data_IF_718822094341
#
_entry.id   IF_718822094341
#
_cell.length_a   1.000
_cell.length_b   1.000
_cell.length_c   1.000
_cell.angle_alpha   90.00
_cell.angle_beta   90.00
_cell.angle_gamma   90.00
#
_symmetry.space_group_name_H-M   'P 1'
#
loop_
_entity.id
_entity.type
_entity.pdbx_description
1 polymer ?
#
# COMPACT_ATOMS: atom_id res chain seq x y z
N UNK A 1 14.67 -7.02 40.11
CA UNK A 1 14.12 -6.33 39.18
C UNK A 1 14.09 -6.93 38.12
N UNK A 2 13.12 -6.78 37.53
CA UNK A 2 12.66 -7.35 36.30
C UNK A 2 13.22 -7.13 35.29
N UNK A 3 13.58 -7.53 34.04
CA UNK A 3 14.79 -7.54 33.23
C UNK A 3 14.34 -7.20 32.16
N UNK A 4 14.08 -6.15 31.36
CA UNK A 4 13.30 -6.09 30.15
C UNK A 4 13.81 -5.83 29.02
N UNK A 5 14.02 -6.38 27.44
CA UNK A 5 15.01 -5.69 26.65
C UNK A 5 13.95 -5.57 25.65
N UNK A 6 14.38 -4.56 25.08
CA UNK A 6 13.90 -4.00 23.63
C UNK A 6 14.78 -4.01 22.81
N UNK A 7 14.39 -4.92 21.41
CA UNK A 7 15.20 -5.63 20.57
C UNK A 7 14.44 -4.77 19.72
N UNK A 8 15.44 -3.62 18.35
CA UNK A 8 15.18 -3.73 16.79
C UNK A 8 15.87 -4.40 15.77
N UNK A 9 14.78 -5.18 15.08
CA UNK A 9 15.49 -5.65 13.16
C UNK A 9 14.80 -5.03 12.49
N UNK A 10 15.22 -4.79 11.41
CA UNK A 10 14.60 -4.43 10.20
C UNK A 10 13.22 -5.11 9.85
N UNK A 11 13.77 -6.88 10.31
CA UNK A 11 12.37 -8.04 10.35
C UNK A 11 11.21 -7.94 11.02
N UNK A 12 11.54 -7.60 12.12
CA UNK A 12 10.88 -7.58 13.77
C UNK A 12 10.10 -6.55 13.70
N UNK A 13 10.56 -5.00 13.66
CA UNK A 13 10.81 -3.68 13.73
C UNK A 13 11.19 -3.67 15.49
N UNK A 14 10.54 -2.73 16.25
CA UNK A 14 11.11 -2.46 17.18
C UNK A 14 10.01 -3.03 18.44
N UNK A 15 10.41 -3.88 19.15
CA UNK A 15 9.79 -4.95 20.25
C UNK A 15 10.23 -4.87 21.40
N UNK A 16 9.32 -4.37 22.57
CA UNK A 16 10.06 -5.39 24.13
C UNK A 16 9.74 -6.09 24.53
N UNK A 17 10.41 -7.23 25.19
CA UNK A 17 10.35 -8.22 26.06
C UNK A 17 10.56 -8.20 27.38
N UNK A 18 10.14 -9.33 27.78
CA UNK A 18 10.35 -9.36 29.55
C UNK A 18 9.17 -8.61 30.70
N UNK A 19 8.15 -7.69 29.80
CA UNK A 19 6.86 -7.39 30.24
C UNK A 19 5.78 -8.49 30.96
N UNK A 20 5.34 -8.22 32.29
CA UNK A 20 4.41 -9.15 32.69
C UNK A 20 3.06 -8.36 33.01
N UNK A 21 2.10 -8.82 33.28
CA UNK A 21 0.74 -8.23 33.27
C UNK A 21 0.68 -7.70 35.22
N UNK A 22 0.50 -6.87 35.19
CA UNK A 22 0.72 -5.94 36.73
C UNK A 22 1.55 -5.62 37.04
N UNK A 23 2.96 -6.03 36.39
CA UNK A 23 4.56 -5.53 36.68
C UNK A 23 4.71 -3.58 36.70
N UNK A 24 3.26 -2.72 35.84
CA UNK A 24 3.43 -1.19 35.76
C UNK A 24 4.30 -1.08 34.15
N UNK A 25 4.86 -2.26 33.58
CA UNK A 25 5.54 -2.06 32.23
C UNK A 25 4.86 -1.05 31.38
N UNK A 26 3.23 -1.75 31.12
CA UNK A 26 2.08 -1.37 30.63
C UNK A 26 1.94 0.14 30.30
N UNK A 27 2.10 0.95 31.70
CA UNK A 27 0.96 1.84 31.68
C UNK A 27 2.19 2.61 31.35
N UNK A 28 3.71 2.27 31.56
CA UNK A 28 4.58 3.56 31.43
C UNK A 28 4.82 3.61 29.92
N UNK A 29 4.62 2.45 29.13
CA UNK A 29 5.22 2.42 27.32
C UNK A 29 3.80 2.91 27.25
N UNK A 30 2.52 3.19 27.38
CA UNK A 30 1.24 3.65 27.23
C UNK A 30 1.45 4.71 27.19
N UNK A 31 2.34 5.62 27.82
CA UNK A 31 2.82 7.34 28.40
C UNK A 31 4.04 7.76 28.13
N UNK A 32 5.09 6.95 27.55
CA UNK A 32 6.28 7.09 26.58
C UNK A 32 5.57 8.04 25.66
N UNK A 33 6.98 9.94 25.83
CA UNK A 33 6.32 10.35 24.68
C UNK A 33 7.08 10.00 23.55
N UNK A 34 6.62 9.65 22.02
CA UNK A 34 7.63 10.14 21.21
C UNK A 34 8.65 11.39 20.60
N UNK A 35 9.37 11.13 20.95
CA UNK A 35 10.03 13.24 21.03
C UNK A 35 9.51 13.73 19.78
N UNK A 36 9.74 12.36 18.33
CA UNK A 36 9.15 13.08 16.88
C UNK A 36 8.13 14.29 17.26
N UNK A 37 7.18 12.88 17.55
CA UNK A 37 5.52 13.12 17.44
C UNK A 37 5.10 14.45 18.27
N UNK A 38 5.63 14.23 19.88
CA UNK A 38 5.24 14.66 20.61
C UNK A 38 4.02 13.89 21.23
N UNK A 39 3.80 12.94 21.08
CA UNK A 39 2.40 12.19 21.41
C UNK A 39 2.92 10.75 22.24
N UNK A 40 1.82 10.99 23.26
CA UNK A 40 2.15 9.12 23.77
C UNK A 40 1.67 8.25 22.60
N UNK A 41 1.47 7.04 23.40
CA UNK A 41 0.85 6.10 22.44
C UNK A 41 1.10 5.05 21.33
N UNK A 42 2.50 5.43 21.50
CA UNK A 42 3.87 4.83 20.26
C UNK A 42 3.93 3.32 20.32
N UNK A 43 3.80 2.96 22.02
CA UNK A 43 3.78 1.62 21.69
C UNK A 43 2.73 0.90 22.11
N UNK A 44 2.15 -0.59 21.37
CA UNK A 44 0.91 -1.04 21.14
C UNK A 44 0.90 -2.39 21.88
N UNK A 45 0.31 -3.19 22.41
CA UNK A 45 0.64 -4.92 22.27
C UNK A 45 -0.02 -5.44 21.52
N UNK A 46 0.65 -6.39 21.18
CA UNK A 46 0.25 -7.52 20.17
C UNK A 46 -0.12 -9.26 20.87
N UNK A 47 -1.20 -9.49 20.88
CA UNK A 47 -1.59 -10.66 21.15
C UNK A 47 -0.89 -12.13 20.75
N UNK A 48 -0.68 -11.71 18.85
CA UNK A 48 0.06 -12.88 18.11
C UNK A 48 1.50 -12.64 18.66
N UNK A 49 2.31 -11.26 19.03
CA UNK A 49 3.60 -11.80 19.23
C UNK A 49 3.94 -11.96 20.77
N UNK A 50 2.94 -11.35 21.63
CA UNK A 50 3.01 -11.64 22.86
C UNK A 50 4.17 -10.54 23.40
N UNK A 51 4.27 -9.46 22.99
CA UNK A 51 4.88 -8.52 23.51
C UNK A 51 4.50 -7.07 22.66
N UNK A 52 5.14 -6.07 23.66
CA UNK A 52 4.59 -4.54 22.97
C UNK A 52 5.82 -4.65 21.72
N UNK A 53 5.31 -3.49 20.85
CA UNK A 53 5.93 -3.68 19.53
C UNK A 53 5.86 -1.73 19.52
N UNK A 54 6.08 -1.18 18.20
CA UNK A 54 6.19 -0.03 17.88
C UNK A 54 5.62 -0.12 16.56
N UNK A 55 4.05 0.85 16.27
CA UNK A 55 3.97 0.14 15.12
C UNK A 55 4.48 1.43 13.48
N UNK A 56 4.24 0.76 12.58
CA UNK A 56 5.36 0.71 11.33
C UNK A 56 7.29 1.01 11.92
N UNK A 57 6.91 0.56 12.74
CA UNK A 57 8.86 0.07 12.89
C UNK A 57 9.88 -0.94 11.70
N UNK A 58 8.64 -2.17 11.43
CA UNK A 58 9.40 -3.16 10.31
C UNK A 58 9.78 -2.30 9.02
N UNK A 59 11.24 -3.19 8.49
CA UNK A 59 11.78 -2.37 7.33
C UNK A 59 12.17 -0.66 7.25
N UNK A 60 12.33 -0.43 8.70
CA UNK A 60 12.48 1.00 9.13
C UNK A 60 13.34 1.28 9.48
N UNK A 61 14.37 2.34 9.88
CA UNK A 61 15.49 2.23 10.82
C UNK A 61 14.77 2.11 12.44
N UNK A 62 15.50 2.22 12.94
CA UNK A 62 15.55 2.10 14.80
C UNK A 62 15.29 3.37 14.94
N UNK A 63 14.03 3.49 15.75
CA UNK A 63 13.94 5.27 16.13
C UNK A 63 14.29 5.35 17.52
N UNK A 64 15.93 5.44 17.36
CA UNK A 64 16.61 5.68 18.55
C UNK A 64 16.13 6.63 19.57
N UNK A 65 15.85 7.82 19.58
CA UNK A 65 15.36 8.73 20.36
C UNK A 65 13.73 8.00 21.25
N UNK A 66 13.16 7.61 20.49
CA UNK A 66 12.10 6.31 21.07
C UNK A 66 12.56 5.40 21.96
N UNK A 67 13.01 5.09 21.43
CA UNK A 67 14.39 3.95 22.11
C UNK A 67 14.68 4.27 23.38
N UNK A 68 15.64 5.14 23.28
CA UNK A 68 16.44 6.25 24.60
C UNK A 68 15.30 6.61 25.17
N UNK A 69 14.10 7.17 24.97
CA UNK A 69 13.36 8.21 25.96
C UNK A 69 12.38 6.77 26.52
N UNK A 70 12.32 5.78 25.73
CA UNK A 70 11.67 4.74 27.02
C UNK A 70 12.44 3.72 27.51
N UNK A 71 13.30 3.66 27.39
CA UNK A 71 14.62 3.22 28.10
C UNK A 71 14.66 3.80 29.32
N UNK A 72 14.94 5.24 29.12
CA UNK A 72 15.31 5.84 30.76
C UNK A 72 13.52 6.14 31.61
N UNK A 73 12.58 5.90 31.15
CA UNK A 73 11.82 5.92 31.88
C UNK A 73 11.25 4.26 32.83
N UNK A 74 12.00 3.25 31.76
CA UNK A 74 11.31 2.64 32.41
C UNK A 74 12.51 2.57 33.90
N UNK A 75 13.53 2.50 33.39
CA UNK A 75 14.65 2.76 34.44
C UNK A 75 14.69 3.30 35.29
N UNK A 76 13.99 4.94 35.23
CA UNK A 76 13.32 5.47 36.22
C UNK A 76 12.79 4.91 36.81
N UNK A 77 11.75 3.53 36.82
CA UNK A 77 10.82 2.93 37.27
C UNK A 77 11.28 1.88 38.05
N UNK A 78 12.41 1.99 37.59
CA UNK A 78 13.21 0.48 38.41
C UNK A 78 13.22 -1.11 37.69
N UNK A 79 13.00 -0.51 36.09
CA UNK A 79 13.66 -2.35 35.36
C UNK A 79 14.95 -2.25 35.24
N UNK A 80 15.41 -3.03 35.11
CA UNK A 80 16.55 -2.81 34.17
C UNK A 80 16.54 -3.55 32.90
N UNK A 81 17.19 -2.45 32.07
CA UNK A 81 16.56 -2.48 30.45
C UNK A 81 17.86 -2.69 29.64
N UNK A 82 18.19 -3.96 28.97
CA UNK A 82 18.79 -4.25 27.70
C UNK A 82 18.13 -3.67 26.47
N UNK A 83 19.27 -3.30 25.40
CA UNK A 83 18.80 -2.65 24.29
C UNK A 83 19.74 -2.83 23.35
N UNK A 84 18.98 -3.90 22.61
CA UNK A 84 20.00 -4.78 20.97
C UNK A 84 19.18 -4.03 19.92
N UNK A 85 20.33 -3.42 19.19
CA UNK A 85 19.61 -2.81 17.93
C UNK A 85 20.56 -3.44 16.56
N UNK A 86 19.78 -3.69 15.80
CA UNK A 86 20.47 -4.33 14.71
C UNK A 86 19.91 -3.38 13.66
N UNK A 87 20.30 -2.50 13.12
CA UNK A 87 20.07 -1.65 11.89
C UNK A 87 20.08 -1.83 10.64
N UNK A 88 20.71 -3.23 10.09
CA UNK A 88 20.72 -3.61 8.91
C UNK A 88 19.70 -3.57 8.04
N UNK A 89 19.89 -2.78 7.26
CA UNK A 89 18.92 -2.91 6.17
C UNK A 89 18.75 -4.32 5.62
N UNK A 90 17.64 -5.46 5.28
CA UNK A 90 17.15 -6.42 4.88
C UNK A 90 17.09 -6.13 2.75
N UNK A 91 17.08 -7.04 2.54
CA UNK A 91 17.86 -7.08 0.82
C UNK A 91 16.17 -7.00 0.51
N UNK A 92 16.20 -5.79 -0.36
CA UNK A 92 15.00 -5.36 -1.18
C UNK A 92 13.74 -6.80 -1.89
N UNK A 93 14.59 -8.02 -2.10
CA UNK A 93 14.12 -9.39 -2.38
C UNK A 93 13.53 -9.77 -1.33
N UNK A 94 13.91 -10.13 -0.24
CA UNK A 94 12.92 -10.54 0.98
C UNK A 94 11.93 -9.53 1.15
N UNK A 95 12.13 -8.46 1.67
CA UNK A 95 11.34 -7.08 1.79
C UNK A 95 10.01 -7.66 0.98
N UNK A 96 10.15 -7.54 -0.21
CA UNK A 96 8.99 -7.71 -0.53
C UNK A 96 8.57 -9.05 -0.81
N UNK A 97 9.20 -10.30 -1.24
CA UNK A 97 8.72 -11.42 -0.82
C UNK A 97 7.76 -12.01 0.66
N UNK A 98 8.47 -11.40 1.50
CA UNK A 98 7.13 -10.75 3.19
C UNK A 98 6.19 -10.12 2.73
N UNK A 99 6.13 -9.38 2.34
CA UNK A 99 5.06 -8.31 1.50
C UNK A 99 4.17 -8.91 1.02
N UNK A 100 4.67 -9.91 -0.42
CA UNK A 100 3.78 -10.71 -0.68
C UNK A 100 3.04 -11.93 -0.19
N UNK A 101 3.69 -12.36 0.51
CA UNK A 101 2.88 -13.37 2.09
C UNK A 101 2.08 -13.23 2.41
N UNK A 102 2.70 -11.94 3.46
CA UNK A 102 1.61 -11.38 3.88
C UNK A 102 0.37 -10.24 3.58
N UNK A 103 0.28 -10.38 1.72
CA UNK A 103 -0.91 -9.99 1.50
C UNK A 103 -1.48 -11.03 0.85
N UNK A 104 -0.77 -12.58 0.64
CA UNK A 104 -1.70 -13.47 0.10
C UNK A 104 -2.43 -14.07 1.41
N UNK A 105 -1.76 -14.27 2.90
CA UNK A 105 -2.74 -14.27 4.47
C UNK A 105 -3.82 -13.17 4.03
N UNK A 106 -3.45 -12.16 3.80
CA UNK A 106 -4.68 -11.04 4.46
C UNK A 106 -5.77 -11.48 3.34
N UNK A 107 -5.55 -11.73 2.01
CA UNK A 107 -5.96 -12.31 0.39
C UNK A 107 -7.31 -13.57 1.25
N UNK A 108 -6.41 -14.39 1.75
CA UNK A 108 -7.03 -16.05 2.25
C UNK A 108 -7.69 -15.59 3.44
N UNK A 109 -7.82 -15.01 4.48
CA UNK A 109 -8.02 -14.04 5.51
C UNK A 109 -9.63 -13.96 5.12
N UNK A 110 -9.56 -12.84 3.87
CA UNK A 110 -10.53 -11.78 3.72
C UNK A 110 -11.43 -13.17 2.85
N UNK A 111 -11.08 -14.25 2.13
CA UNK A 111 -12.01 -14.87 1.19
C UNK A 111 -12.57 -16.42 2.53
N UNK A 112 -12.15 -16.00 3.09
CA UNK A 112 -12.42 -17.43 4.12
C UNK A 112 -14.00 -16.36 4.87
N UNK A 113 -13.61 -15.05 4.97
CA UNK A 113 -14.61 -14.09 5.80
C UNK A 113 -15.71 -13.95 5.30
N UNK A 114 -15.82 -13.97 3.44
CA UNK A 114 -16.26 -13.60 2.65
C UNK A 114 -17.49 -14.73 2.70
N UNK A 115 -16.82 -16.04 2.78
CA UNK A 115 -17.49 -17.33 2.47
C UNK A 115 -18.60 -17.67 3.86
N UNK A 116 -18.08 -17.04 5.14
CA UNK A 116 -18.64 -17.67 6.05
C UNK A 116 -20.16 -16.33 6.48
N UNK A 117 -19.71 -14.89 5.60
CA UNK A 117 -20.66 -14.05 5.09
C UNK A 117 -21.59 -14.39 4.57
N UNK A 118 -20.99 -14.79 3.43
CA UNK A 118 -21.89 -15.69 2.44
C UNK A 118 -23.37 -16.55 2.73
N UNK A 119 -22.60 -17.70 4.00
CA UNK A 119 -23.49 -18.61 4.89
C UNK A 119 -24.65 -18.06 5.64
N UNK A 120 -24.29 -16.88 6.35
CA UNK A 120 -24.97 -16.05 6.82
C UNK A 120 -25.73 -15.32 6.71
N UNK A 121 -25.61 -15.00 5.04
CA UNK A 121 -26.84 -14.40 4.43
C UNK A 121 -27.86 -15.23 3.68
N UNK A 122 -26.99 -16.72 3.48
CA UNK A 122 -28.16 -17.78 3.19
C UNK A 122 -28.78 -18.11 4.32
N UNK A 123 -28.34 -18.28 5.80
CA UNK A 123 -29.32 -18.78 6.32
C UNK A 123 -30.19 -17.42 6.80
N UNK A 124 -29.78 -16.30 6.72
CA UNK A 124 -30.77 -15.34 7.56
C UNK A 124 -31.78 -15.27 6.12
N UNK A 125 -31.99 -15.68 4.65
CA UNK A 125 -33.15 -16.00 3.89
C UNK A 125 -33.77 -16.88 4.44
N UNK A 126 -33.30 -17.74 4.79
CA UNK A 126 -33.76 -18.97 4.87
C UNK A 126 -34.84 -18.56 6.20
N UNK A 127 -34.01 -18.39 7.52
CA UNK A 127 -35.32 -17.63 8.25
C UNK A 127 -35.92 -16.64 8.50
N UNK A 128 -35.94 -15.71 7.07
CA UNK A 128 -36.75 -15.07 6.81
C UNK A 128 -38.29 -15.61 5.72
N UNK A 129 -37.67 -16.69 5.36
CA UNK A 129 -39.00 -17.56 4.46
C UNK A 129 -39.71 -18.29 5.50
N UNK A 130 -38.71 -18.69 6.47
CA UNK A 130 -39.36 -19.70 7.55
C UNK A 130 -40.51 -18.67 8.17
N UNK A 131 -39.83 -17.57 8.88
CA UNK A 131 -40.73 -16.42 9.75
C UNK A 131 -41.89 -15.85 8.38
N UNK A 132 -41.75 -15.70 7.23
CA UNK A 132 -42.72 -15.24 6.45
C UNK A 132 -43.79 -16.52 6.37
N UNK A 133 -43.32 -17.86 5.85
CA UNK A 133 -44.42 -18.73 6.14
C UNK A 133 -45.29 -18.76 7.03
N UNK A 134 -44.58 -18.50 8.38
CA UNK A 134 -45.42 -18.64 9.62
C UNK A 134 -46.65 -17.05 9.71
N UNK A 135 -46.56 -16.11 8.37
CA UNK A 135 -47.65 -15.22 8.93
C UNK A 135 -49.42 -16.04 8.46
N UNK A 136 -49.89 -15.28 8.84
CA UNK A 136 -51.55 -15.52 8.77
C UNK A 136 -52.06 -15.92 7.28
N UNK A 137 -52.17 -16.78 7.16
CA UNK A 137 -52.49 -16.81 5.58
C UNK A 137 -53.53 -15.82 4.95
N UNK A 138 -53.29 -15.78 3.16
CA UNK A 138 -54.53 -14.66 2.53
C UNK A 138 -54.16 -13.23 2.98
N UNK A 139 -53.51 -12.61 4.32
CA UNK A 139 -53.10 -11.39 4.20
C UNK A 139 -54.72 -10.86 5.29
N UNK A 140 -54.57 -11.85 5.84
CA UNK A 140 -55.99 -11.85 6.92
C UNK A 140 -56.10 -9.88 8.05
N UNK A 141 -56.83 -9.43 7.80
CA UNK A 141 -56.42 -8.53 8.72
C UNK A 141 -56.72 -8.26 10.31
N UNK A 142 -55.67 -7.70 11.09
CA UNK A 142 -55.94 -8.02 12.50
C UNK A 142 -56.68 -7.40 12.85
N UNK A 143 -57.50 -8.43 13.66
CA UNK A 143 -58.41 -8.68 14.64
C UNK A 143 -58.17 -7.96 15.99
N UNK A 144 -58.50 -6.43 15.86
CA UNK A 144 -58.72 -5.65 17.25
C UNK A 144 -59.53 -6.03 18.12
N UNK A 145 -59.01 -6.61 19.50
CA UNK A 145 -59.79 -7.05 20.70
C UNK A 145 -59.95 -8.44 20.73
N UNK A 146 -59.00 -8.87 19.82
CA UNK A 146 -59.28 -10.60 19.96
C UNK A 146 -58.10 -11.45 20.48
N UNK A 147 -58.76 -12.27 20.77
CA UNK A 147 -57.39 -13.35 21.75
C UNK A 147 -55.96 -13.67 20.70
N UNK A 148 -56.68 -13.76 19.36
CA UNK A 148 -55.35 -13.61 18.15
C UNK A 148 -54.58 -12.21 17.73
N UNK A 149 -55.08 -11.28 18.11
CA UNK A 149 -54.34 -9.83 18.06
C UNK A 149 -52.52 -10.28 18.12
N UNK A 150 -52.30 -10.16 19.27
CA UNK A 150 -51.03 -10.35 20.03
C UNK A 150 -50.30 -11.38 19.11
N UNK A 151 -50.77 -12.54 18.76
CA UNK A 151 -49.86 -13.59 17.69
C UNK A 151 -49.70 -12.96 16.85
N UNK A 152 -50.90 -12.29 15.95
CA UNK A 152 -50.83 -11.94 14.18
C UNK A 152 -49.46 -10.81 14.67
N UNK A 153 -49.54 -9.82 15.24
CA UNK A 153 -48.64 -8.50 15.28
C UNK A 153 -47.20 -8.80 15.47
N UNK A 154 -47.00 -10.39 16.52
CA UNK A 154 -45.77 -10.55 16.49
C UNK A 154 -45.27 -11.47 15.40
N UNK A 155 -45.97 -12.44 14.73
CA UNK A 155 -45.64 -12.29 13.26
C UNK A 155 -44.95 -11.69 12.26
N UNK A 156 -45.89 -10.87 12.28
CA UNK A 156 -45.72 -9.67 11.57
C UNK A 156 -44.39 -9.23 11.45
N UNK A 157 -43.75 -8.71 12.92
CA UNK A 157 -42.74 -8.23 13.32
C UNK A 157 -41.58 -9.28 13.52
N UNK A 158 -41.79 -10.23 13.58
CA UNK A 158 -40.92 -11.40 13.25
C UNK A 158 -40.26 -11.54 11.47
N UNK A 159 -41.25 -11.62 11.06
CA UNK A 159 -41.56 -11.36 9.47
C UNK A 159 -40.30 -9.96 8.60
N UNK A 160 -40.64 -8.69 9.45
CA UNK A 160 -40.20 -7.76 9.44
C UNK A 160 -38.32 -7.66 10.08
N UNK A 161 -38.58 -8.10 11.22
CA UNK A 161 -37.41 -8.31 11.83
C UNK A 161 -36.49 -9.17 10.80
N UNK A 162 -36.76 -10.39 10.46
CA UNK A 162 -36.05 -11.09 9.42
C UNK A 162 -35.60 -10.79 8.26
N UNK A 163 -36.67 -10.46 7.63
CA UNK A 163 -36.46 -9.63 6.37
C UNK A 163 -35.18 -8.04 6.21
N UNK A 164 -35.05 -7.13 7.38
CA UNK A 164 -34.30 -6.78 7.73
C UNK A 164 -32.32 -7.04 8.24
N UNK A 165 -32.67 -8.18 8.83
CA UNK A 165 -31.27 -9.24 8.98
C UNK A 165 -31.44 -9.53 7.76
N UNK A 166 -31.79 -10.30 7.01
CA UNK A 166 -31.75 -11.19 5.80
C UNK A 166 -30.64 -9.73 4.56
N UNK A 167 -31.16 -8.40 4.57
CA UNK A 167 -30.74 -7.49 3.86
C UNK A 167 -29.28 -6.83 4.79
N UNK A 168 -29.17 -6.56 5.82
CA UNK A 168 -27.76 -6.50 6.73
C UNK A 168 -26.88 -7.61 6.12
N UNK A 169 -27.62 -8.61 6.64
CA UNK A 169 -26.08 -9.88 6.25
C UNK A 169 -25.84 -9.96 4.85
N UNK A 170 -26.87 -9.48 3.80
CA UNK A 170 -26.47 -10.01 2.25
C UNK A 170 -25.24 -8.74 2.07
N UNK A 171 -25.91 -7.52 2.38
CA UNK A 171 -25.25 -6.10 2.50
C UNK A 171 -24.10 -6.25 3.01
N UNK A 172 -23.55 -7.09 4.28
CA UNK A 172 -22.26 -7.31 5.34
C UNK A 172 -21.44 -7.89 4.49
N UNK A 173 -21.99 -9.27 3.41
CA UNK A 173 -21.63 -10.39 2.13
C UNK A 173 -20.67 -9.76 1.08
N UNK A 174 -21.89 -8.88 0.65
CA UNK A 174 -21.27 -8.11 -0.63
C UNK A 174 -20.28 -7.35 -0.24
N UNK A 175 -20.15 -6.46 0.90
CA UNK A 175 -19.10 -5.63 1.04
C UNK A 175 -18.05 -6.45 1.42
N UNK A 176 -18.01 -7.33 1.89
CA UNK A 176 -16.31 -8.11 2.55
C UNK A 176 -16.24 -9.41 1.36
N UNK A 177 -16.88 -9.73 0.22
CA UNK A 177 -16.51 -9.59 -0.95
C UNK A 177 -15.85 -9.19 -1.82
N UNK A 178 -15.99 -7.78 -2.06
CA UNK A 178 -16.10 -6.51 -2.15
C UNK A 178 -14.61 -6.42 -1.48
N UNK A 179 -14.03 -6.15 -0.97
CA UNK A 179 -13.27 -6.38 0.11
C UNK A 179 -11.84 -7.10 -0.54
N UNK A 180 -12.33 -8.45 -0.20
CA UNK A 180 -11.48 -9.89 -0.66
C UNK A 180 -10.74 -9.65 -2.08
N UNK A 181 -11.92 -9.14 -3.28
CA UNK A 181 -11.92 -8.94 -4.94
C UNK A 181 -10.28 -7.48 -4.75
N UNK A 182 -10.58 -6.43 -3.57
CA UNK A 182 -9.58 -5.51 -3.51
C UNK A 182 -8.53 -5.94 -3.05
N UNK A 183 -8.16 -6.67 -2.42
CA UNK A 183 -7.03 -7.19 -1.86
C UNK A 183 -6.45 -8.40 -2.62
N UNK A 184 -7.15 -9.23 -3.32
CA UNK A 184 -6.58 -9.87 -4.70
C UNK A 184 -5.48 -9.38 -5.62
N UNK A 185 -6.30 -8.05 -6.09
CA UNK A 185 -5.40 -6.99 -7.17
C UNK A 185 -4.36 -6.63 -6.87
N UNK A 186 -4.26 -6.63 -5.47
CA UNK A 186 -2.89 -4.96 -4.74
C UNK A 186 -1.62 -5.90 -5.28
N UNK A 187 -1.37 -6.66 -5.12
CA UNK A 187 -0.25 -7.94 -5.71
C UNK A 187 -0.15 -7.62 -7.14
N UNK A 188 -0.90 -7.85 -8.14
CA UNK A 188 -1.01 -7.69 -9.37
C UNK A 188 -0.30 -5.98 -9.56
N UNK A 189 -1.65 -5.09 -9.17
CA UNK A 189 -1.00 -3.72 -8.85
C UNK A 189 0.12 -3.31 -8.97
N UNK A 190 0.95 -3.67 -7.53
CA UNK A 190 2.20 -3.13 -7.09
C UNK A 190 2.97 -3.35 -8.50
N UNK A 191 2.72 -4.97 -9.05
CA UNK A 191 4.07 -5.29 -9.92
C UNK A 191 3.59 -4.67 -11.25
N UNK A 192 2.72 -4.36 -11.42
CA UNK A 192 2.25 -3.53 -12.44
C UNK A 192 3.35 -2.79 -13.00
N UNK A 193 4.21 -3.13 -14.95
CA UNK A 193 4.63 -2.04 -15.00
C UNK A 193 5.07 -0.96 -15.10
N UNK A 194 3.43 -0.05 -15.23
CA UNK A 194 3.45 1.39 -14.91
C UNK A 194 3.38 2.04 -13.48
N UNK A 195 3.25 0.95 -12.67
CA UNK A 195 3.57 1.46 -11.33
C UNK A 195 4.98 0.71 -10.53
N UNK A 196 5.64 0.24 -11.22
CA UNK A 196 7.26 -0.23 -11.27
C UNK A 196 8.36 1.01 -11.39
N UNK A 197 7.63 1.27 -12.92
CA UNK A 197 8.48 2.70 -13.36
C UNK A 197 8.26 3.96 -12.70
N UNK A 198 7.15 4.27 -12.03
CA UNK A 198 6.78 5.15 -11.08
C UNK A 198 7.87 4.97 -9.73
N UNK A 199 7.81 3.95 -9.45
CA UNK A 199 8.46 3.60 -8.05
C UNK A 199 10.24 4.12 -8.33
N UNK A 200 11.24 3.08 -9.42
CA UNK A 200 12.11 3.59 -9.71
C UNK A 200 12.31 4.80 -9.74
N UNK A 201 11.71 5.26 -10.60
CA UNK A 201 11.84 7.09 -10.61
C UNK A 201 11.56 7.99 -9.08
N UNK A 202 11.10 7.74 -8.27
CA UNK A 202 10.89 8.19 -6.96
C UNK A 202 12.19 7.42 -6.79
N UNK A 203 12.50 6.46 -6.40
CA UNK A 203 13.65 5.69 -5.69
C UNK A 203 15.17 6.42 -5.91
N UNK A 204 15.32 6.68 -7.68
CA UNK A 204 16.60 7.50 -8.49
C UNK A 204 16.01 8.99 -7.94
N UNK A 205 15.10 9.06 -7.56
CA UNK A 205 15.09 11.19 -7.37
C UNK A 205 15.52 10.94 -5.69
N UNK A 206 15.32 9.90 -4.93
CA UNK A 206 15.67 9.63 -3.23
C UNK A 206 17.40 9.45 -3.17
N UNK A 207 17.86 8.47 -4.43
CA UNK A 207 19.10 8.52 -4.26
C UNK A 207 19.76 9.40 -4.62
N UNK A 208 19.27 9.82 -5.68
CA UNK A 208 20.31 11.36 -6.26
C UNK A 208 20.11 12.21 -4.73
N UNK A 209 19.31 12.19 -4.09
CA UNK A 209 19.03 13.32 -2.69
C UNK A 209 20.08 12.94 -1.68
N UNK A 210 20.48 11.41 -1.51
CA UNK A 210 21.49 10.85 -0.46
C UNK A 210 22.50 11.06 -1.04
N UNK A 211 22.87 10.84 -1.93
CA UNK A 211 24.64 11.34 -3.19
C UNK A 211 25.09 12.42 -2.85
N UNK A 212 23.80 13.32 -3.01
CA UNK A 212 24.12 14.55 -2.78
C UNK A 212 24.58 15.33 -1.44
N UNK A 213 23.95 14.64 -0.28
CA UNK A 213 24.65 14.57 0.68
C UNK A 213 25.33 13.83 1.68
N UNK A 214 25.91 12.92 0.46
CA UNK A 214 27.02 12.25 0.97
C UNK A 214 28.45 13.29 0.32
N UNK A 215 28.13 13.94 -0.82
CA UNK A 215 29.87 14.28 -1.30
C UNK A 215 29.17 15.70 -1.26
N UNK A 216 28.27 16.42 -0.93
CA UNK A 216 28.44 18.27 -0.44
C UNK A 216 27.50 18.91 -2.00
N UNK A 217 27.04 19.56 -2.02
CA UNK A 217 26.73 20.23 -3.19
C UNK A 217 26.99 21.87 -3.26
N UNK A 218 27.25 22.44 -4.06
CA UNK A 218 26.81 24.36 -4.14
C UNK A 218 25.38 24.47 -5.35
N UNK A 219 24.51 24.84 -4.70
CA UNK A 219 22.86 25.72 -5.25
C UNK A 219 23.47 27.49 -5.90
N UNK A 220 23.19 27.62 -6.68
CA UNK A 220 22.76 29.07 -7.10
C UNK A 220 21.42 29.43 -6.68
N UNK A 221 21.42 30.30 -5.46
CA UNK A 221 20.37 31.06 -5.22
C UNK A 221 19.74 31.82 -6.27
N UNK A 222 20.49 32.86 -6.39
CA UNK A 222 20.21 34.19 -7.59
C UNK A 222 21.39 34.21 -7.65
N UNK A 223 21.45 35.40 -9.43
CA UNK A 223 22.22 35.60 -9.85
C UNK A 223 21.85 37.61 -9.61
N UNK A 224 22.64 37.92 -9.30
CA UNK A 224 22.68 39.68 -9.19
C UNK A 224 22.18 40.24 -10.74
N UNK A 225 21.77 41.50 -10.32
CA UNK A 225 21.83 42.36 -11.64
C UNK A 225 23.51 42.83 -12.56
N UNK A 226 24.40 42.35 -11.64
CA UNK A 226 26.25 42.18 -12.57
C UNK A 226 26.29 41.18 -12.48
N UNK A 227 25.84 40.33 -12.36
CA UNK A 227 26.31 38.77 -13.15
C UNK A 227 26.29 38.14 -11.89
N UNK A 228 26.94 38.35 -10.77
CA UNK A 228 27.64 37.54 -9.77
C UNK A 228 25.96 36.18 -9.36
N UNK A 229 26.52 35.79 -9.12
CA UNK A 229 25.71 33.97 -8.60
C UNK A 229 26.23 34.08 -6.86
N UNK A 230 25.21 34.31 -6.57
CA UNK A 230 24.51 33.93 -4.85
C UNK A 230 24.92 32.64 -4.89
N UNK A 231 25.78 31.76 -4.56
CA UNK A 231 25.42 30.52 -3.66
C UNK A 231 25.31 29.74 -2.20
N UNK A 232 24.76 28.94 -2.13
CA UNK A 232 24.93 28.33 -1.31
C UNK A 232 25.34 26.84 -0.95
N UNK A 233 26.74 26.77 -0.01
CA UNK A 233 27.61 25.13 -0.27
C UNK A 233 27.21 24.63 0.59
N UNK A 234 26.54 23.56 0.39
CA UNK A 234 26.34 22.27 1.86
C UNK A 234 27.73 21.30 1.47
N UNK A 235 28.16 21.27 2.69
CA UNK A 235 29.60 20.42 2.78
C UNK A 235 29.12 18.81 3.14
N UNK A 236 29.99 18.50 2.07
CA UNK A 236 29.93 16.63 2.90
C UNK A 236 29.52 16.02 3.55
N UNK A 237 28.51 15.25 3.67
CA UNK A 237 28.35 14.60 5.15
C UNK A 237 29.36 13.77 5.96
N UNK A 238 29.51 14.30 7.10
CA UNK A 238 30.83 13.44 8.28
C UNK A 238 30.32 12.92 9.21
N UNK A 239 31.31 11.54 9.92
CA UNK A 239 30.73 10.86 11.24
C UNK A 239 29.48 10.00 10.78
N UNK A 240 29.09 9.91 11.81
CA UNK A 240 27.98 9.14 12.11
C UNK A 240 26.72 9.54 10.68
N UNK A 241 26.69 10.75 10.42
CA UNK A 241 25.67 10.69 9.51
C UNK A 241 25.81 10.66 8.03
N UNK A 242 27.40 10.67 7.78
CA UNK A 242 27.48 10.08 6.69
C UNK A 242 27.28 8.76 6.40
N UNK A 243 27.93 8.20 7.72
CA UNK A 243 27.93 6.65 7.62
C UNK A 243 25.98 6.09 7.44
N UNK A 244 25.11 6.74 8.06
CA UNK A 244 23.67 6.43 7.76
C UNK A 244 23.05 6.94 6.08
N UNK A 245 24.06 8.17 5.47
CA UNK A 245 23.41 8.58 4.10
C UNK A 245 24.10 7.50 3.57
N UNK A 246 25.31 6.96 3.32
CA UNK A 246 25.98 5.75 3.16
C UNK A 246 24.92 4.43 3.22
N UNK A 247 24.82 4.26 3.59
CA UNK A 247 23.59 2.76 4.34
C UNK A 247 22.60 3.01 3.45
N UNK A 248 22.11 4.51 3.50
CA UNK A 248 20.92 4.69 3.17
C UNK A 248 20.93 4.33 1.37
N UNK A 249 22.06 5.14 0.82
CA UNK A 249 22.17 5.02 -0.94
C UNK A 249 22.87 3.56 -0.95
N UNK A 250 23.16 2.43 -0.42
CA UNK A 250 23.12 0.94 -0.42
C UNK A 250 21.55 0.82 -0.55
N UNK A 251 20.59 0.89 0.54
CA UNK A 251 19.44 0.26 0.46
C UNK A 251 18.78 0.36 -0.53
N UNK A 252 18.69 2.29 -1.41
CA UNK A 252 18.30 2.35 -2.40
C UNK A 252 18.64 1.67 -3.79
N UNK A 253 19.78 1.48 -3.76
CA UNK A 253 20.50 1.14 -4.62
C UNK A 253 20.09 -0.61 -4.97
N UNK A 254 20.12 -1.53 -3.77
CA UNK A 254 19.30 -2.35 -4.02
C UNK A 254 17.77 -2.75 -4.39
N UNK A 255 17.21 -1.71 -4.01
CA UNK A 255 15.91 -1.33 -4.18
C UNK A 255 15.24 -1.16 -6.00
N UNK A 256 16.20 -0.25 -6.61
CA UNK A 256 15.83 0.08 -7.44
C UNK A 256 16.89 -1.05 -8.19
N UNK A 257 17.30 -1.69 -8.32
CA UNK A 257 18.06 -3.30 -8.72
C UNK A 257 16.58 -4.56 -8.68
N UNK A 258 16.29 -4.46 -7.71
CA UNK A 258 15.26 -5.44 -7.84
C UNK A 258 14.09 -4.49 -8.14
N UNK A 259 13.81 -3.60 -8.10
CA UNK A 259 12.50 -2.88 -9.24
C UNK A 259 12.82 -3.11 -11.06
N UNK A 260 14.36 -3.16 -10.97
CA UNK A 260 14.44 -2.85 -12.38
C UNK A 260 14.77 -4.12 -13.25
N UNK A 261 14.91 -5.35 -12.53
CA UNK A 261 15.00 -6.66 -12.74
C UNK A 261 13.43 -7.24 -13.15
N UNK A 262 12.37 -6.73 -12.11
CA UNK A 262 11.06 -6.97 -12.03
C UNK A 262 10.50 -6.47 -13.54
N UNK A 263 10.86 -5.38 -13.86
CA UNK A 263 10.42 -3.85 -14.92
C UNK A 263 11.02 -4.88 -16.14
N UNK A 264 12.15 -5.56 -16.20
CA UNK A 264 12.87 -6.44 -17.36
C UNK A 264 11.96 -7.83 -17.53
N UNK A 265 11.71 -8.40 -16.49
CA UNK A 265 10.85 -9.69 -16.56
C UNK A 265 9.30 -9.79 -16.64
N UNK A 266 9.01 -8.64 -16.65
CA UNK A 266 7.43 -8.07 -17.10
C UNK A 266 7.59 -8.00 -18.24
N UNK A 267 8.41 -7.10 -19.30
CA UNK A 267 9.12 -6.82 -20.39
C UNK A 267 8.88 -8.23 -21.53
N UNK A 268 10.03 -9.18 -20.85
CA UNK A 268 10.44 -10.51 -21.15
C UNK A 268 8.83 -11.01 -21.76
N UNK A 269 7.63 -11.30 -20.68
CA UNK A 269 6.69 -11.69 -20.50
C UNK A 269 5.63 -10.69 -21.41
N UNK A 270 5.68 -9.97 -22.05
CA UNK A 270 5.08 -9.60 -23.56
C UNK A 270 4.80 -7.77 -22.90
N UNK A 271 4.78 -7.54 -21.63
CA UNK A 271 4.45 -6.40 -21.37
C UNK A 271 5.34 -5.43 -22.29
N UNK A 272 4.23 -4.08 -22.71
CA UNK A 272 4.74 -3.42 -23.13
C UNK A 272 5.13 -1.77 -22.37
N UNK A 273 6.50 -1.79 -22.73
CA UNK A 273 7.49 -0.39 -22.07
C UNK A 273 7.70 0.50 -22.84
N UNK A 274 6.88 1.06 -22.81
CA UNK A 274 6.54 2.79 -23.93
C UNK A 274 7.96 3.53 -23.04
N UNK A 275 8.65 3.88 -23.97
CA UNK A 275 10.02 5.41 -23.55
C UNK A 275 10.22 5.96 -25.00
N UNK A 276 11.19 6.77 -25.16
CA UNK A 276 11.33 7.50 -25.93
C UNK A 276 11.86 7.20 -27.05
N UNK A 277 12.37 6.19 -27.32
CA UNK A 277 12.64 5.28 -28.76
C UNK A 277 11.31 4.20 -29.20
N UNK A 278 10.42 3.43 -28.49
CA UNK A 278 9.82 3.08 -28.49
C UNK A 278 8.48 3.51 -29.56
N UNK A 279 7.78 5.18 -29.11
CA UNK A 279 6.88 5.88 -29.12
C UNK A 279 7.72 7.15 -30.43
N UNK A 280 6.82 6.82 -31.37
CA UNK A 280 7.44 8.23 -32.58
C UNK A 280 6.51 9.73 -32.76
N UNK A 281 6.95 10.45 -33.54
CA UNK A 281 6.19 11.94 -33.51
C UNK A 281 5.32 11.20 -35.18
N UNK A 282 4.24 11.47 -34.66
CA UNK A 282 3.26 11.14 -35.61
C UNK A 282 2.00 10.06 -35.19
N UNK A 283 2.66 9.10 -34.37
CA UNK A 283 1.91 7.95 -33.59
C UNK A 283 0.61 8.80 -32.58
N UNK A 284 -0.42 7.76 -32.78
CA UNK A 284 -1.27 7.72 -31.71
C UNK A 284 -1.10 7.42 -30.88
N UNK A 285 -1.06 7.82 -29.32
CA UNK A 285 -1.43 7.09 -27.71
C UNK A 285 -2.61 7.46 -27.05
N UNK A 286 -2.96 5.88 -26.91
CA UNK A 286 -4.10 5.80 -25.85
C UNK A 286 -3.91 6.46 -24.01
N UNK A 287 -5.05 6.83 -23.66
CA UNK A 287 -4.87 7.43 -22.48
C UNK A 287 -6.03 7.07 -21.77
N UNK A 288 -6.27 7.68 -19.96
CA UNK A 288 -7.45 7.07 -19.63
C UNK A 288 -8.50 8.22 -20.45
N UNK A 289 -8.14 9.80 -20.80
CA UNK A 289 -8.92 9.88 -21.53
C UNK A 289 -9.23 10.21 -23.13
N UNK A 290 -8.66 8.96 -23.87
CA UNK A 290 -8.46 8.86 -25.24
C UNK A 290 -7.63 8.82 -25.91
N UNK A 291 -7.22 8.69 -27.28
CA UNK A 291 -6.49 8.56 -28.10
C UNK A 291 -6.22 10.36 -28.34
N UNK A 292 -4.90 10.29 -28.62
CA UNK A 292 -4.00 11.52 -29.33
C UNK A 292 -2.70 11.66 -30.03
N UNK A 293 -2.64 12.48 -31.15
CA UNK A 293 -1.49 12.26 -31.90
C UNK A 293 -0.41 12.77 -31.45
N UNK A 294 0.72 11.84 -31.56
CA UNK A 294 2.29 12.92 -30.61
C UNK A 294 2.68 13.78 -31.83
N UNK A 295 3.23 14.88 -31.21
CA UNK A 295 3.70 15.91 -31.98
C UNK A 295 5.19 16.12 -31.69
N UNK A 296 5.06 15.92 -30.53
CA UNK A 296 6.76 15.56 -30.13
C UNK A 296 7.55 14.41 -28.83
N UNK A 297 8.42 14.08 -28.98
CA UNK A 297 8.69 13.20 -28.03
C UNK A 297 9.75 14.31 -27.48
N UNK A 298 9.54 13.61 -25.97
CA UNK A 298 10.88 14.21 -25.19
C UNK A 298 11.48 13.00 -24.31
N UNK A 299 12.57 12.92 -23.88
CA UNK A 299 13.04 11.69 -23.15
C UNK A 299 12.54 11.19 -21.85
N UNK A 300 11.55 11.87 -21.36
CA UNK A 300 10.96 11.38 -20.44
C UNK A 300 8.87 11.63 -20.52
N UNK A 301 8.85 11.96 -22.04
CA UNK A 301 7.43 11.75 -22.33
C UNK A 301 7.02 13.23 -23.52
N UNK A 302 5.78 12.58 -23.69
CA UNK A 302 5.21 13.12 -25.16
C UNK A 302 4.75 13.87 -25.46
N UNK A 303 4.19 14.80 -26.33
CA UNK A 303 3.53 16.18 -26.55
C UNK A 303 2.31 15.71 -27.48
N UNK A 304 1.05 15.88 -26.90
CA UNK A 304 -0.13 15.25 -27.57
C UNK A 304 -1.04 16.19 -28.15
N UNK A 305 -1.07 16.42 -29.45
CA UNK A 305 -2.21 17.26 -30.03
C UNK A 305 -3.26 17.84 -29.33
N UNK A 306 -3.26 18.65 -29.09
CA UNK A 306 -4.88 19.07 -28.52
C UNK A 306 -4.43 19.55 -26.73
N UNK A 307 -3.84 18.70 -25.94
CA UNK A 307 -3.61 18.78 -24.77
C UNK A 307 -1.89 19.66 -24.38
N UNK A 308 -2.63 20.75 -23.04
CA UNK A 308 -1.95 21.65 -22.65
C UNK A 308 -0.46 20.86 -21.57
N UNK A 309 -0.56 19.84 -21.84
CA UNK A 309 0.40 19.24 -20.63
C UNK A 309 1.34 17.95 -21.55
N UNK A 310 2.10 17.56 -20.97
CA UNK A 310 3.07 16.81 -21.32
C UNK A 310 2.75 15.35 -20.72
N UNK A 311 2.59 13.76 -21.48
CA UNK A 311 2.18 13.08 -21.33
C UNK A 311 3.73 12.21 -20.86
N UNK A 312 3.61 11.48 -19.83
CA UNK A 312 4.83 10.72 -18.91
C UNK A 312 4.40 9.22 -19.49
N UNK A 313 5.87 8.83 -20.40
CA UNK A 313 5.34 7.17 -20.81
C UNK A 313 4.78 5.95 -20.12
N UNK A 314 4.45 6.56 -18.64
CA UNK A 314 3.86 5.42 -17.72
C UNK A 314 2.45 5.61 -17.88
N UNK A 315 1.97 6.71 -18.41
CA UNK A 315 0.69 7.17 -18.80
C UNK A 315 -0.20 6.42 -19.71
N UNK A 316 0.78 6.03 -20.57
CA UNK A 316 0.07 5.57 -22.26
C UNK A 316 -0.28 4.06 -21.58
N UNK A 317 -1.38 4.00 -22.58
CA UNK A 317 -2.14 2.64 -22.09
C UNK A 317 -1.31 2.02 -24.05
N UNK A 318 -1.72 2.43 -24.84
CA UNK A 318 -1.70 1.43 -25.88
C UNK A 318 -1.18 3.30 -26.79
N UNK A 319 -0.39 2.47 -28.13
CA UNK A 319 0.02 3.00 -29.34
C UNK A 319 0.07 2.33 -30.22
N UNK A 320 -0.09 3.26 -31.45
CA UNK A 320 -0.77 3.07 -32.74
C UNK A 320 0.03 4.01 -33.76
N UNK A 321 0.55 3.28 -34.95
CA UNK A 321 1.07 4.07 -35.80
C UNK A 321 0.25 5.61 -36.39
N UNK A 322 0.70 6.38 -37.14
CA UNK A 322 -0.26 6.93 -37.81
C UNK A 322 -1.52 6.21 -38.87
N UNK A 323 -1.38 5.33 -39.26
CA UNK A 323 -2.21 4.76 -40.32
C UNK A 323 -2.95 3.69 -39.03
N UNK A 324 -3.42 3.67 -37.89
CA UNK A 324 -3.42 3.20 -37.10
C UNK A 324 -3.66 1.35 -36.79
N UNK A 325 -2.14 1.17 -37.19
CA UNK A 325 -2.09 -0.21 -36.89
C UNK A 325 -1.13 0.00 -35.29
N UNK A 326 -1.59 -1.15 -34.48
CA UNK A 326 -1.28 -1.27 -33.60
C UNK A 326 0.00 -1.63 -33.04
N UNK A 327 0.97 -0.78 -32.24
CA UNK A 327 2.31 -0.98 -31.61
C UNK A 327 2.21 -1.98 -30.62
N UNK A 328 3.84 -2.70 -30.67
CA UNK A 328 3.86 -3.79 -29.11
C UNK A 328 5.38 -3.03 -29.03
N UNK A 329 5.72 -3.43 -27.89
CA UNK A 329 6.89 -3.30 -27.49
C UNK A 329 7.63 -4.59 -27.39
N UNK A 330 8.73 -5.50 -28.30
CA UNK A 330 8.83 -6.79 -27.59
C UNK A 330 10.40 -6.65 -27.46
N UNK A 331 10.94 -7.21 -26.69
CA UNK A 331 12.48 -6.87 -25.83
C UNK A 331 13.33 -5.31 -26.28
N UNK A 332 12.37 -4.52 -25.86
CA UNK A 332 12.61 -2.89 -25.91
C UNK A 332 12.75 -2.61 -27.23
N UNK A 333 12.03 -3.28 -28.00
CA UNK A 333 12.32 -2.86 -29.86
C UNK A 333 10.69 -2.54 -30.34
N UNK A 334 10.64 -1.68 -31.09
CA UNK A 334 9.06 -1.51 -31.98
C UNK A 334 8.70 -2.52 -32.65
N UNK A 335 7.89 -3.23 -32.57
CA UNK A 335 7.24 -4.05 -33.65
C UNK A 335 5.56 -3.56 -33.60
N UNK A 336 5.66 -3.52 -35.22
CA UNK A 336 4.45 -3.04 -35.58
C UNK A 336 3.25 -4.34 -35.89
N UNK A 337 2.04 -4.92 -34.89
CA UNK A 337 1.11 -5.82 -35.27
C UNK A 337 0.30 -5.71 -36.40
N UNK A 338 0.21 -6.30 -37.09
CA UNK A 338 -1.03 -6.18 -38.07
C UNK A 338 -2.20 -6.62 -37.24
N UNK A 339 -3.09 -5.45 -37.57
CA UNK A 339 -4.70 -5.35 -36.78
C UNK A 339 -5.41 -7.13 -37.56
N UNK A 340 -5.71 -7.80 -36.16
CA UNK A 340 -6.37 -8.84 -36.54
C UNK A 340 -7.96 -8.55 -36.81
N UNK A 341 -8.38 -8.41 -38.15
CA UNK A 341 -9.57 -8.21 -38.42
C UNK A 341 -11.03 -8.42 -37.19
N UNK A 342 -10.54 -9.35 -36.65
CA UNK A 342 -11.44 -10.30 -35.56
C UNK A 342 -11.99 -10.02 -34.77
N UNK A 343 -10.75 -9.25 -33.35
CA UNK A 343 -11.37 -8.49 -32.74
C UNK A 343 -12.50 -7.03 -32.00
N UNK A 344 -13.50 -7.20 -32.72
CA UNK A 344 -14.45 -6.11 -32.50
C UNK A 344 -15.36 -7.43 -32.32
N UNK A 345 -15.55 -7.09 -30.95
CA UNK A 345 -16.88 -8.07 -30.29
C UNK A 345 -16.67 -8.89 -28.67
N UNK A 346 -16.26 -7.86 -27.57
CA UNK A 346 -17.27 -7.73 -26.41
C UNK A 346 -16.78 -6.63 -25.17
#
# INVERSE_FOLDING_TARGET
MSRLTITHSHADGTLIEGTARGDGSADILKSVIDPWTGRAGAWRWSRNLGSWYVARSRDTRAKMPLIEATKSALETAGFEVAVEVDDTYRAAEDVEADAVRQQAHRVDALKTKAERRSAAADAAWEAEKHARDLLPPLGQPILVGHHSERRHRKAIERADNAIRKAFDATDAAEETARRAAAAAGTTAFRYSPSVIRRRIGRLEAELRRFERARDGHTRTLFTDGRGVKHVETQPPAVGDHRERVVAEISRLTDQIGFWKRELEQAAESGASIWDAHTVMVGDRVLLGVGWGAVERVNARSVRVAGWTWRVPFDKIKQVETAEGQPVKVVEGQRVITATDPDQDHD
#
